data_IF_125238591565
#
_entry.id   IF_125238591565
#
_cell.length_a   1.000
_cell.length_b   1.000
_cell.length_c   1.000
_cell.angle_alpha   90.00
_cell.angle_beta   90.00
_cell.angle_gamma   90.00
#
_symmetry.space_group_name_H-M   'P 1'
#
loop_
_entity.id
_entity.type
_entity.pdbx_description
1 polymer ?
#
# COMPACT_ATOMS: atom_id res chain seq x y z
N UNK A 1 -13.42 10.62 90.81
CA UNK A 1 -14.00 11.93 89.93
C UNK A 1 -13.62 12.29 88.79
N UNK A 2 -14.17 11.73 87.78
CA UNK A 2 -14.32 12.30 86.44
C UNK A 2 -13.97 12.51 85.75
N UNK A 3 -13.54 12.68 84.23
CA UNK A 3 -14.68 12.30 83.31
C UNK A 3 -14.44 12.11 81.77
N UNK A 4 -14.55 11.23 81.07
CA UNK A 4 -15.01 11.82 79.71
C UNK A 4 -14.10 11.72 78.52
N UNK A 5 -13.46 11.26 77.69
CA UNK A 5 -14.31 11.14 76.16
C UNK A 5 -13.77 12.11 75.24
N UNK A 6 -13.77 11.28 74.10
CA UNK A 6 -12.35 11.44 72.76
C UNK A 6 -12.69 12.75 71.54
N UNK A 7 -11.26 12.74 71.04
CA UNK A 7 -11.07 13.92 70.01
C UNK A 7 -11.98 13.32 69.00
N UNK A 8 -12.75 14.20 68.52
CA UNK A 8 -13.45 14.07 66.85
C UNK A 8 -12.41 14.72 65.53
N UNK A 9 -12.69 13.65 64.56
CA UNK A 9 -11.63 13.71 63.24
C UNK A 9 -12.39 14.41 62.48
N UNK A 10 -12.45 16.20 62.22
CA UNK A 10 -12.19 16.98 61.04
C UNK A 10 -11.38 17.64 60.81
N UNK A 11 -10.67 18.36 59.57
CA UNK A 11 -9.67 18.72 59.44
C UNK A 11 -8.37 18.11 59.08
N UNK A 12 -8.35 17.45 58.53
CA UNK A 12 -7.35 17.20 57.99
C UNK A 12 -6.85 17.04 56.31
N UNK A 13 -7.88 18.69 55.58
CA UNK A 13 -7.87 18.67 54.18
C UNK A 13 -7.17 20.29 54.11
N UNK A 14 -6.90 21.06 54.72
CA UNK A 14 -6.55 22.38 54.55
C UNK A 14 -4.97 22.21 54.57
N UNK A 15 -4.30 21.71 53.85
CA UNK A 15 -2.46 22.18 54.23
C UNK A 15 -1.81 21.44 53.16
N UNK A 16 -2.45 21.48 51.93
CA UNK A 16 -1.32 20.98 50.95
C UNK A 16 -1.51 22.21 49.58
N UNK A 17 -2.40 22.62 49.77
CA UNK A 17 -2.88 24.18 48.33
C UNK A 17 -1.84 25.58 48.48
N UNK A 18 -0.42 25.22 48.98
CA UNK A 18 0.32 26.52 49.19
C UNK A 18 1.68 26.49 48.95
N UNK A 19 2.12 25.73 48.39
CA UNK A 19 3.31 25.51 47.68
C UNK A 19 3.20 24.86 46.16
N UNK A 20 2.96 25.27 45.83
CA UNK A 20 3.01 24.90 44.27
C UNK A 20 2.46 26.01 43.14
N UNK A 21 2.53 27.07 43.28
CA UNK A 21 2.32 28.78 42.11
C UNK A 21 3.71 29.57 42.74
N UNK A 22 4.92 29.32 41.75
CA UNK A 22 5.60 30.66 41.06
C UNK A 22 7.03 29.56 41.08
N UNK A 23 6.86 29.05 39.82
CA UNK A 23 8.04 28.73 38.54
C UNK A 23 7.44 28.47 37.53
N UNK A 24 6.89 29.09 36.72
CA UNK A 24 6.16 29.02 35.44
C UNK A 24 7.51 29.51 34.22
N UNK A 25 7.98 28.35 34.11
CA UNK A 25 9.55 29.07 32.55
C UNK A 25 8.62 29.45 31.47
N UNK A 26 8.56 30.68 31.49
CA UNK A 26 8.37 31.89 30.32
C UNK A 26 9.70 31.41 29.57
N UNK A 27 9.75 30.49 28.35
CA UNK A 27 11.15 30.22 28.15
C UNK A 27 10.42 29.35 26.68
N UNK A 28 10.64 29.48 25.76
CA UNK A 28 10.99 28.65 24.48
C UNK A 28 9.01 28.49 23.42
N UNK A 29 9.26 29.35 22.93
CA UNK A 29 8.12 28.72 21.59
C UNK A 29 8.09 26.93 21.26
N UNK A 30 7.75 26.37 21.63
CA UNK A 30 7.79 24.22 21.48
C UNK A 30 8.44 24.27 20.20
N UNK A 31 9.65 24.21 19.54
CA UNK A 31 10.21 23.05 18.63
C UNK A 31 9.21 22.04 18.57
N UNK A 32 7.96 22.19 18.08
CA UNK A 32 7.38 20.57 17.39
C UNK A 32 8.47 19.61 17.13
N UNK A 33 8.08 18.13 18.22
CA UNK A 33 9.13 17.29 17.99
C UNK A 33 9.54 17.03 16.47
N UNK A 34 10.77 17.00 15.80
CA UNK A 34 10.95 17.47 14.37
C UNK A 34 9.99 15.86 13.35
N UNK A 35 9.88 14.39 14.29
CA UNK A 35 9.57 13.69 13.69
C UNK A 35 8.00 13.54 14.10
N UNK A 36 7.28 15.01 14.71
CA UNK A 36 5.87 14.85 14.54
C UNK A 36 5.43 15.55 13.50
N UNK A 37 6.55 16.65 13.40
CA UNK A 37 6.33 17.66 11.77
C UNK A 37 6.21 16.36 10.89
N UNK A 38 6.89 15.99 10.20
CA UNK A 38 7.22 15.29 9.19
C UNK A 38 5.71 14.01 9.52
N UNK A 39 5.55 13.78 10.10
CA UNK A 39 4.21 13.15 10.38
C UNK A 39 2.97 13.40 10.01
N UNK A 40 2.53 14.50 10.34
CA UNK A 40 2.05 15.80 9.77
C UNK A 40 1.82 16.15 8.17
N UNK A 41 3.01 15.90 7.89
CA UNK A 41 3.53 16.39 6.54
C UNK A 41 2.94 14.77 5.61
N UNK A 42 3.57 13.52 6.25
CA UNK A 42 2.80 12.65 5.15
C UNK A 42 1.38 12.40 5.49
N UNK A 43 0.97 12.97 6.67
CA UNK A 43 -0.87 12.63 6.62
C UNK A 43 -1.46 13.86 5.41
N UNK A 44 -1.25 14.72 4.94
CA UNK A 44 -1.25 15.60 4.58
C UNK A 44 -0.75 15.96 2.88
N UNK A 45 0.32 15.01 2.48
CA UNK A 45 0.20 14.30 1.33
C UNK A 45 -0.88 13.05 1.42
N UNK A 46 -1.05 12.59 2.33
CA UNK A 46 -2.40 11.10 1.82
C UNK A 46 -3.34 11.70 1.73
N UNK A 47 -3.98 12.51 2.94
CA UNK A 47 -5.12 13.14 2.85
C UNK A 47 -5.39 14.15 1.64
N UNK A 48 -4.40 14.84 0.81
CA UNK A 48 -4.80 15.59 -0.27
C UNK A 48 -4.32 14.18 -1.62
N UNK A 49 -3.94 13.38 -1.74
CA UNK A 49 -4.09 12.56 -2.50
C UNK A 49 -5.39 11.63 -2.63
N UNK A 50 -6.09 11.05 -3.75
CA UNK A 50 -7.45 10.83 -3.91
C UNK A 50 -7.76 9.72 -5.44
N UNK A 51 -8.34 9.15 -5.12
CA UNK A 51 -8.72 8.02 -5.78
C UNK A 51 -9.94 8.38 -7.26
N UNK A 52 -8.95 8.88 -8.16
CA UNK A 52 -9.85 9.12 -9.55
C UNK A 52 -10.60 7.54 -9.65
N UNK A 53 -12.19 7.67 -10.28
CA UNK A 53 -12.93 6.62 -10.98
C UNK A 53 -13.03 7.09 -12.20
N UNK A 54 -12.93 6.00 -13.19
CA UNK A 54 -13.52 6.49 -14.40
C UNK A 54 -14.43 5.23 -14.99
N UNK A 55 -15.69 5.33 -14.86
CA UNK A 55 -16.93 4.82 -15.18
C UNK A 55 -17.53 4.55 -16.16
N UNK A 56 -17.45 3.37 -17.22
CA UNK A 56 -18.37 3.38 -18.35
C UNK A 56 -19.22 2.17 -18.43
N UNK A 57 -20.11 2.19 -19.34
CA UNK A 57 -20.81 0.90 -18.90
C UNK A 57 -20.47 -0.17 -19.37
N UNK A 58 -19.18 -0.66 -19.94
CA UNK A 58 -18.43 -1.96 -19.73
C UNK A 58 -17.51 -2.52 -19.06
N UNK A 59 -17.24 -1.21 -17.73
CA UNK A 59 -16.34 -1.60 -16.93
C UNK A 59 -16.15 -0.08 -15.99
N UNK A 60 -14.88 0.00 -15.43
CA UNK A 60 -14.51 0.75 -14.42
C UNK A 60 -12.97 0.92 -14.45
N UNK A 61 -12.56 1.95 -15.25
CA UNK A 61 -10.75 2.27 -15.00
C UNK A 61 -10.81 2.90 -13.59
N UNK A 62 -9.26 3.44 -13.31
CA UNK A 62 -9.07 3.57 -12.12
C UNK A 62 -7.66 4.89 -12.19
N UNK A 63 -7.27 5.60 -11.33
CA UNK A 63 -6.07 6.71 -10.99
C UNK A 63 -6.04 7.34 -9.99
N UNK A 64 -5.18 7.92 -9.89
CA UNK A 64 -4.78 9.20 -9.17
C UNK A 64 -5.30 10.81 -9.65
N UNK A 65 -5.58 11.46 -8.32
CA UNK A 65 -5.52 13.00 -8.34
C UNK A 65 -4.99 13.81 -7.40
N UNK A 66 -5.09 15.01 -7.23
CA UNK A 66 -4.85 15.75 -6.08
C UNK A 66 -5.55 16.60 -5.99
N UNK A 67 -5.91 17.02 -4.76
CA UNK A 67 -6.31 18.65 -4.24
C UNK A 67 -5.62 19.96 -4.67
N UNK A 68 -6.32 20.99 -4.88
CA UNK A 68 -5.77 22.18 -5.41
C UNK A 68 -6.53 23.45 -5.25
N UNK A 69 -6.21 24.76 -4.97
CA UNK A 69 -7.32 25.64 -5.03
C UNK A 69 -7.81 25.59 -3.56
N UNK A 70 -8.47 25.96 -4.24
CA UNK A 70 -10.15 25.88 -2.56
C UNK A 70 -10.60 24.45 -2.05
N UNK A 71 -9.94 23.63 -2.70
CA UNK A 71 -10.46 22.44 -2.12
C UNK A 71 -11.12 22.02 -2.82
N UNK A 72 -11.93 21.82 -3.75
CA UNK A 72 -12.98 21.64 -4.78
C UNK A 72 -12.52 21.39 -6.12
N UNK A 73 -11.55 21.55 -6.16
CA UNK A 73 -10.74 20.77 -7.82
C UNK A 73 -9.64 20.29 -7.19
N UNK A 74 -9.60 19.17 -8.70
CA UNK A 74 -8.47 17.68 -8.12
C UNK A 74 -8.00 18.13 -9.75
N UNK A 75 -6.43 17.83 -9.41
CA UNK A 75 -5.66 17.74 -10.82
C UNK A 75 -5.30 16.13 -11.45
N UNK A 76 -5.48 15.69 -12.33
CA UNK A 76 -4.81 14.43 -12.87
C UNK A 76 -4.53 14.28 -14.41
N UNK A 77 -4.29 13.42 -14.60
CA UNK A 77 -4.00 13.31 -15.95
C UNK A 77 -5.32 12.73 -17.13
N UNK A 78 -5.00 13.87 -17.98
CA UNK A 78 -6.17 13.27 -19.28
C UNK A 78 -6.47 11.77 -19.60
N UNK A 79 -5.53 10.91 -19.50
CA UNK A 79 -5.81 9.51 -19.89
C UNK A 79 -6.68 8.66 -18.86
N UNK A 80 -6.15 9.24 -17.48
CA UNK A 80 -7.17 8.54 -16.68
C UNK A 80 -8.56 9.12 -16.52
N UNK A 81 -8.93 10.23 -17.24
CA UNK A 81 -10.34 10.89 -17.71
C UNK A 81 -11.11 10.32 -18.66
N UNK A 82 -10.25 9.40 -19.46
CA UNK A 82 -10.48 9.23 -21.24
C UNK A 82 -11.90 8.39 -21.28
N UNK A 83 -12.34 8.32 -20.51
CA UNK A 83 -14.02 7.53 -20.68
C UNK A 83 -14.90 8.43 -21.00
N UNK A 84 -14.91 9.60 -20.61
CA UNK A 84 -15.57 10.74 -20.57
C UNK A 84 -15.83 10.98 -21.95
N UNK A 85 -14.46 11.04 -22.65
CA UNK A 85 -14.18 10.66 -24.37
C UNK A 85 -15.35 9.65 -25.08
N UNK A 86 -15.89 8.64 -24.20
CA UNK A 86 -16.88 7.38 -24.77
C UNK A 86 -18.02 7.50 -24.02
N UNK A 87 -18.41 8.78 -23.11
CA UNK A 87 -20.06 9.02 -22.69
C UNK A 87 -19.78 8.44 -21.01
N UNK A 88 -18.54 8.42 -20.68
CA UNK A 88 -18.63 7.72 -19.44
C UNK A 88 -18.38 8.91 -18.68
N UNK A 89 -18.59 8.71 -16.55
CA UNK A 89 -18.40 9.26 -16.04
C UNK A 89 -17.17 9.47 -15.26
N UNK A 90 -16.94 10.28 -14.52
CA UNK A 90 -15.77 10.50 -13.33
C UNK A 90 -16.26 10.58 -12.40
N UNK A 91 -15.56 10.07 -11.23
CA UNK A 91 -15.67 9.62 -9.49
C UNK A 91 -14.47 10.22 -8.39
N UNK A 92 -14.70 10.44 -7.88
CA UNK A 92 -13.78 10.90 -6.81
C UNK A 92 -13.85 9.71 -5.61
N UNK A 93 -12.89 8.80 -4.98
CA UNK A 93 -13.69 7.70 -4.24
C UNK A 93 -12.37 8.16 -2.84
N UNK A 94 -13.29 8.77 -2.17
CA UNK A 94 -13.36 9.58 -0.46
C UNK A 94 -13.06 8.69 0.72
N UNK A 95 -13.85 7.68 0.66
CA UNK A 95 -13.79 6.76 1.28
C UNK A 95 -14.87 5.42 1.21
N UNK A 96 -14.71 4.37 2.20
CA UNK A 96 -15.63 3.30 1.99
C UNK A 96 -17.06 3.88 1.54
N UNK A 97 -17.09 3.31 0.35
CA UNK A 97 -18.83 4.22 -0.02
C UNK A 97 -18.64 5.43 -0.47
N UNK A 98 -18.34 6.19 0.02
CA UNK A 98 -18.03 8.03 -0.24
C UNK A 98 -17.72 7.92 -1.30
N UNK A 99 -18.19 8.27 -2.80
CA UNK A 99 -17.69 8.31 -3.91
C UNK A 99 -18.48 10.26 -4.21
N UNK A 100 -17.57 10.99 -4.78
CA UNK A 100 -17.79 12.36 -4.83
C UNK A 100 -18.00 12.02 -6.25
N UNK A 101 -19.42 12.71 -7.26
CA UNK A 101 -19.18 13.03 -8.36
C UNK A 101 -18.83 14.11 -9.08
N UNK A 102 -17.90 14.30 -10.22
CA UNK A 102 -17.01 15.17 -10.74
C UNK A 102 -17.40 15.88 -12.42
N UNK A 103 -17.14 16.77 -12.00
CA UNK A 103 -17.43 17.53 -13.46
C UNK A 103 -15.95 17.87 -14.03
N UNK A 104 -15.38 17.54 -15.62
CA UNK A 104 -14.36 18.00 -16.46
C UNK A 104 -14.62 19.40 -16.70
N UNK A 105 -14.10 19.94 -15.58
CA UNK A 105 -13.81 21.58 -16.50
C UNK A 105 -12.87 22.28 -17.20
N UNK A 106 -11.33 21.38 -17.54
CA UNK A 106 -10.20 20.94 -18.04
C UNK A 106 -9.90 19.89 -18.22
N UNK A 107 -9.00 19.71 -19.57
CA UNK A 107 -9.02 18.72 -20.02
C UNK A 107 -7.70 18.70 -21.08
N UNK A 108 -6.62 18.52 -21.12
CA UNK A 108 -5.57 18.61 -22.84
C UNK A 108 -4.88 17.15 -22.50
N UNK A 109 -5.08 16.58 -24.22
CA UNK A 109 -4.68 15.16 -24.30
C UNK A 109 -3.42 15.73 -24.72
N UNK A 110 -2.61 16.51 -24.86
CA UNK A 110 -0.94 17.28 -25.58
C UNK A 110 -0.15 16.86 -24.17
N UNK A 111 -0.92 17.68 -23.04
CA UNK A 111 0.04 17.81 -21.65
C UNK A 111 -0.43 16.80 -21.06
N UNK A 112 -1.32 15.86 -21.47
CA UNK A 112 -1.92 14.39 -20.34
C UNK A 112 -2.04 15.17 -19.18
N UNK A 113 -2.93 16.10 -18.79
CA UNK A 113 -3.19 17.15 -17.78
C UNK A 113 -5.39 17.14 -17.88
N UNK A 114 -5.45 16.98 -16.51
CA UNK A 114 -6.92 17.70 -17.07
C UNK A 114 -7.49 17.60 -15.39
N UNK A 115 -8.28 19.00 -15.12
CA UNK A 115 -8.50 19.18 -13.24
C UNK A 115 -10.55 18.94 -13.44
N UNK A 116 -10.41 18.31 -12.34
CA UNK A 116 -11.84 18.34 -12.20
C UNK A 116 -12.15 18.65 -10.85
N UNK A 117 -13.81 19.33 -10.95
CA UNK A 117 -14.84 20.16 -10.17
C UNK A 117 -15.54 19.27 -9.13
N UNK A 118 -15.63 19.40 -7.99
CA UNK A 118 -16.81 19.07 -7.31
C UNK A 118 -17.58 19.67 -6.83
N UNK A 119 -18.53 19.19 -7.05
CA UNK A 119 -20.20 20.56 -6.14
C UNK A 119 -20.01 20.73 -4.57
N UNK A 120 -18.95 20.28 -4.04
CA UNK A 120 -18.81 20.50 -2.37
C UNK A 120 -17.55 20.70 -1.86
N UNK A 121 -16.37 21.07 -1.35
CA UNK A 121 -15.28 20.94 -0.53
C UNK A 121 -15.28 19.78 -0.56
N UNK A 122 -13.80 18.86 -0.80
CA UNK A 122 -13.54 17.79 -0.27
C UNK A 122 -13.42 17.45 1.58
N UNK A 123 -13.50 18.40 2.00
CA UNK A 123 -12.91 18.29 3.55
C UNK A 123 -11.13 18.00 3.43
N UNK A 124 -10.63 17.90 2.24
CA UNK A 124 -8.91 17.66 2.35
C UNK A 124 -8.40 18.28 1.98
N UNK A 125 -7.04 18.75 1.96
CA UNK A 125 -6.11 19.58 2.55
C UNK A 125 -5.71 19.69 0.79
N UNK A 126 -5.80 21.21 0.72
CA UNK A 126 -4.81 21.43 -0.73
C UNK A 126 -3.70 21.70 -1.39
N UNK A 127 -2.64 21.12 -2.00
CA UNK A 127 -1.38 20.91 -2.10
C UNK A 127 -1.04 22.27 -2.50
N UNK A 128 0.34 22.38 -1.90
CA UNK A 128 1.16 23.74 -2.92
C UNK A 128 1.53 23.27 -3.95
N UNK A 129 2.68 24.10 -4.81
CA UNK A 129 2.78 24.02 -6.11
C UNK A 129 3.74 24.05 -5.72
N UNK A 130 4.96 23.36 -6.28
CA UNK A 130 6.65 24.16 -6.18
C UNK A 130 6.81 24.84 -7.97
N UNK A 131 7.44 25.31 -8.17
CA UNK A 131 8.39 26.24 -9.09
C UNK A 131 9.19 25.42 -9.66
N UNK A 132 9.51 25.27 -10.83
CA UNK A 132 10.95 24.48 -11.87
C UNK A 132 11.88 24.52 -11.05
N UNK A 133 11.92 26.42 -10.93
CA UNK A 133 13.56 26.95 -10.94
C UNK A 133 13.61 26.48 -9.67
N UNK A 134 13.14 25.87 -8.84
CA UNK A 134 13.06 25.76 -7.41
C UNK A 134 13.40 23.86 -7.21
N UNK A 135 13.10 23.30 -8.05
CA UNK A 135 13.56 21.97 -8.26
C UNK A 135 14.61 21.81 -8.44
N UNK A 136 15.69 20.69 -7.90
CA UNK A 136 17.09 20.31 -8.00
C UNK A 136 17.11 19.21 -8.98
N UNK A 137 18.08 18.80 -9.35
CA UNK A 137 18.97 17.11 -9.32
C UNK A 137 18.73 16.56 -8.40
N UNK A 138 18.81 15.58 -8.33
CA UNK A 138 19.06 14.84 -7.22
C UNK A 138 18.44 14.86 -5.43
N UNK A 139 17.32 15.83 -6.13
CA UNK A 139 16.37 16.19 -5.11
C UNK A 139 15.02 14.76 -4.97
N UNK A 140 15.05 14.75 -3.29
CA UNK A 140 14.22 13.59 -3.29
C UNK A 140 12.69 13.62 -3.37
N UNK A 141 12.00 12.92 -3.38
CA UNK A 141 10.65 13.36 -3.61
C UNK A 141 10.05 11.89 -3.61
N UNK A 142 8.49 11.64 -3.76
CA UNK A 142 7.65 10.96 -3.51
C UNK A 142 6.73 10.62 -4.19
N UNK A 143 6.53 9.41 -5.25
CA UNK A 143 5.73 9.81 -5.94
C UNK A 143 4.52 9.02 -5.03
N UNK A 144 2.88 9.67 -5.19
CA UNK A 144 2.46 9.20 -3.98
C UNK A 144 0.67 8.55 -5.47
N UNK A 145 0.14 7.93 -5.22
CA UNK A 145 -1.04 7.06 -5.38
C UNK A 145 -1.31 5.74 -5.00
N UNK A 146 -2.40 5.28 -6.10
CA UNK A 146 -3.03 4.28 -5.91
C UNK A 146 -2.93 3.14 -6.95
N UNK A 147 -1.83 2.14 -6.62
CA UNK A 147 -1.17 1.27 -7.45
C UNK A 147 -2.42 0.10 -8.07
N UNK A 148 -2.56 -0.23 -9.38
CA UNK A 148 -3.56 -0.97 -9.57
C UNK A 148 -3.51 -2.41 -9.00
N UNK A 149 -2.31 -2.87 -8.99
CA UNK A 149 -2.11 -4.01 -8.60
C UNK A 149 -2.80 -4.44 -6.91
N UNK A 150 -2.51 -3.27 -6.26
CA UNK A 150 -3.61 -3.24 -4.74
C UNK A 150 -5.17 -3.26 -4.87
N UNK A 151 -5.38 -3.51 -6.03
CA UNK A 151 -7.04 -3.67 -6.71
C UNK A 151 -7.33 -5.19 -6.25
N UNK A 152 -6.07 -5.80 -6.82
CA UNK A 152 -6.41 -7.32 -7.53
C UNK A 152 -5.90 -8.09 -6.15
N UNK A 153 -5.51 -7.91 -5.91
CA UNK A 153 -5.13 -8.62 -4.47
C UNK A 153 -6.01 -9.05 -3.27
N UNK A 154 -6.84 -9.55 -3.59
CA UNK A 154 -8.17 -10.08 -3.20
C UNK A 154 -9.02 -9.77 -2.33
N UNK A 155 -9.34 -8.69 -3.08
CA UNK A 155 -11.11 -8.01 -3.17
C UNK A 155 -11.24 -7.41 -1.42
N UNK A 156 -10.48 -6.82 -1.38
CA UNK A 156 -10.12 -6.05 -0.15
C UNK A 156 -10.60 -4.38 -0.09
N UNK A 157 -11.14 -4.07 0.33
CA UNK A 157 -12.00 -2.61 0.11
C UNK A 157 -10.92 -1.14 0.73
N UNK A 158 -10.11 -1.58 1.31
CA UNK A 158 -8.72 -1.16 1.69
C UNK A 158 -7.52 -0.51 1.15
N UNK A 159 -7.40 -1.39 0.00
CA UNK A 159 -5.90 -1.35 -1.11
C UNK A 159 -6.56 -0.22 -1.97
N UNK A 160 -7.98 0.12 -1.99
CA UNK A 160 -8.65 1.03 -3.03
C UNK A 160 -9.03 1.93 -2.37
N UNK A 161 -8.25 2.34 -1.08
CA UNK A 161 -8.54 3.98 -0.04
C UNK A 161 -7.13 3.97 0.40
N UNK A 162 -6.53 3.51 0.50
CA UNK A 162 -4.85 3.67 1.40
C UNK A 162 -4.01 4.35 -0.27
N UNK A 163 -3.47 5.48 0.27
CA UNK A 163 -2.39 6.20 -0.61
C UNK A 163 -1.14 5.06 -0.49
N UNK A 164 -0.34 4.66 -1.69
CA UNK A 164 0.59 4.09 -1.69
C UNK A 164 1.81 5.17 -1.68
N UNK A 165 2.89 5.20 -1.23
CA UNK A 165 4.13 5.79 -1.92
C UNK A 165 5.53 5.36 -2.06
N UNK A 166 5.79 5.60 -3.26
CA UNK A 166 7.11 5.23 -3.80
C UNK A 166 8.60 6.19 -3.43
N UNK A 167 9.93 6.40 -3.32
CA UNK A 167 10.57 7.12 -3.13
C UNK A 167 11.81 7.00 -3.95
N UNK A 168 12.07 8.08 -4.80
CA UNK A 168 13.65 8.39 -5.25
C UNK A 168 13.91 10.23 -5.19
N UNK A 169 15.13 10.10 -6.68
CA UNK A 169 15.15 11.57 -6.56
C UNK A 169 14.53 11.79 -7.99
N UNK A 170 14.75 13.22 -8.25
CA UNK A 170 14.70 14.05 -9.71
C UNK A 170 15.75 13.77 -10.81
N UNK A 171 16.45 12.70 -11.29
CA UNK A 171 17.36 12.07 -12.22
C UNK A 171 17.56 13.20 -13.17
N UNK A 172 16.77 14.13 -14.08
CA UNK A 172 16.62 14.77 -14.70
C UNK A 172 15.69 15.71 -15.23
N UNK A 173 15.98 16.98 -15.70
CA UNK A 173 14.69 17.51 -16.37
C UNK A 173 14.67 17.47 -18.05
N UNK A 174 13.64 17.17 -18.65
CA UNK A 174 13.67 16.66 -19.65
C UNK A 174 12.48 17.13 -20.61
N UNK A 175 12.35 17.28 -22.05
CA UNK A 175 10.88 17.40 -22.50
C UNK A 175 10.81 16.75 -23.77
N UNK A 176 9.43 16.03 -23.49
CA UNK A 176 8.80 14.99 -24.55
C UNK A 176 8.97 15.70 -26.30
N UNK A 177 8.87 14.82 -27.52
CA UNK A 177 8.51 15.49 -28.83
C UNK A 177 7.88 16.58 -28.68
N UNK A 178 6.24 16.41 -28.13
CA UNK A 178 5.41 17.72 -27.97
C UNK A 178 5.62 18.97 -27.43
N UNK A 179 7.10 18.75 -26.92
CA UNK A 179 7.02 20.09 -26.03
C UNK A 179 6.70 19.91 -24.47
N UNK A 180 5.95 19.42 -23.88
CA UNK A 180 5.74 18.80 -22.35
C UNK A 180 7.11 18.42 -21.75
N UNK A 181 6.91 19.39 -20.42
CA UNK A 181 8.28 19.25 -19.78
C UNK A 181 8.09 18.61 -18.30
N UNK A 182 8.89 17.37 -18.61
CA UNK A 182 8.98 16.22 -17.64
C UNK A 182 10.20 16.41 -16.59
N UNK A 183 10.03 15.77 -15.63
CA UNK A 183 11.18 15.00 -14.63
C UNK A 183 11.40 13.57 -15.15
N UNK A 184 12.30 13.52 -14.94
CA UNK A 184 12.73 11.79 -14.80
C UNK A 184 13.21 11.75 -13.72
N UNK A 185 12.54 10.33 -12.49
CA UNK A 185 13.03 10.18 -11.43
C UNK A 185 12.93 8.48 -11.41
N UNK A 186 13.99 8.42 -10.29
CA UNK A 186 14.10 6.52 -9.99
C UNK A 186 13.13 6.72 -9.05
N UNK A 187 12.07 7.22 -8.52
CA UNK A 187 10.75 6.34 -7.65
C UNK A 187 10.13 5.61 -8.74
N UNK A 188 9.47 4.52 -8.21
CA UNK A 188 8.73 3.59 -8.90
C UNK A 188 7.26 3.73 -9.55
N UNK A 189 7.23 4.61 -10.38
CA UNK A 189 5.70 4.87 -11.02
C UNK A 189 5.55 3.45 -11.72
N UNK A 190 4.14 3.08 -11.36
CA UNK A 190 3.31 1.93 -11.98
C UNK A 190 2.10 2.01 -11.96
N UNK A 191 1.43 1.66 -13.06
CA UNK A 191 -0.26 1.63 -13.42
C UNK A 191 -1.17 1.66 -11.83
N UNK A 192 -1.70 2.60 -11.94
CA UNK A 192 -2.50 3.10 -11.19
C UNK A 192 -1.86 4.94 -10.14
N UNK A 193 -0.94 5.26 -9.91
CA UNK A 193 0.32 6.17 -9.76
C UNK A 193 -0.22 7.48 -10.72
N UNK A 194 -0.49 7.66 -12.05
CA UNK A 194 -0.91 8.49 -13.05
C UNK A 194 -1.80 9.50 -12.08
N UNK A 195 -1.60 10.34 -12.55
CA UNK A 195 -2.64 11.68 -12.08
C UNK A 195 -1.94 11.95 -11.00
N UNK A 196 -1.39 11.12 -10.24
CA UNK A 196 -1.30 11.47 -8.40
C UNK A 196 0.17 12.22 -8.48
N UNK A 197 0.33 13.00 -7.39
CA UNK A 197 1.44 13.83 -7.26
C UNK A 197 3.06 13.47 -6.87
N UNK A 198 3.74 13.99 -7.33
CA UNK A 198 4.84 13.83 -6.97
C UNK A 198 5.63 14.83 -6.01
N UNK A 199 5.71 14.63 -5.01
CA UNK A 199 5.80 15.35 -3.62
C UNK A 199 7.15 15.62 -3.12
N UNK A 200 7.72 17.16 -2.71
CA UNK A 200 9.01 17.00 -2.01
C UNK A 200 8.95 16.33 -0.57
N UNK A 201 9.74 16.79 0.33
CA UNK A 201 9.77 16.05 1.64
C UNK A 201 8.86 17.65 2.47
N UNK A 202 8.59 18.10 1.91
CA UNK A 202 7.87 19.18 2.43
C UNK A 202 6.07 19.13 2.05
N UNK A 203 6.01 17.98 1.26
CA UNK A 203 4.44 17.88 0.77
C UNK A 203 3.69 18.92 0.05
N UNK A 204 4.81 19.64 -1.17
CA UNK A 204 4.58 20.39 -2.00
C UNK A 204 4.95 19.44 -3.03
N UNK A 205 3.63 19.88 -4.10
CA UNK A 205 3.58 18.70 -5.21
C UNK A 205 5.16 19.41 -6.49
N UNK A 206 6.05 18.86 -7.10
CA UNK A 206 6.73 19.35 -8.25
C UNK A 206 6.59 18.73 -9.46
N UNK A 207 5.56 17.26 -9.52
CA UNK A 207 5.36 17.05 -10.54
C UNK A 207 3.92 16.13 -10.57
N UNK A 208 3.51 15.92 -11.68
CA UNK A 208 2.36 14.57 -11.65
C UNK A 208 2.75 13.62 -12.57
N UNK A 209 2.59 12.73 -11.80
CA UNK A 209 3.31 11.15 -12.24
C UNK A 209 2.21 10.67 -13.54
N UNK A 210 2.99 10.18 -14.21
CA UNK A 210 2.94 9.76 -15.34
C UNK A 210 3.48 8.44 -15.69
N UNK A 211 2.67 6.99 -16.13
CA UNK A 211 3.05 5.82 -16.20
C UNK A 211 3.72 6.11 -17.60
N UNK A 212 4.81 5.23 -17.55
CA UNK A 212 5.98 4.64 -18.55
C UNK A 212 5.39 4.36 -19.68
N UNK A 213 4.84 5.86 -20.58
CA UNK A 213 4.13 5.33 -22.43
C UNK A 213 5.42 6.13 -23.18
N UNK A 214 6.73 7.08 -22.66
CA UNK A 214 7.11 7.88 -23.48
C UNK A 214 8.50 6.94 -24.07
N UNK A 215 8.53 7.00 -25.60
CA UNK A 215 9.53 5.88 -26.33
C UNK A 215 10.12 7.47 -26.78
N UNK A 216 10.23 8.66 -26.86
CA UNK A 216 11.47 9.23 -27.25
C UNK A 216 11.28 10.58 -26.39
N UNK A 217 12.57 11.13 -25.94
CA UNK A 217 12.40 12.47 -24.97
C UNK A 217 13.86 13.64 -25.85
N UNK A 218 13.63 15.06 -25.89
CA UNK A 218 14.70 15.89 -25.86
C UNK A 218 15.59 16.07 -25.00
N UNK A 219 17.24 15.73 -25.27
CA UNK A 219 18.02 15.89 -24.37
C UNK A 219 17.62 17.31 -24.02
N UNK A 220 19.21 17.86 -23.27
CA UNK A 220 19.00 18.53 -22.85
C UNK A 220 20.14 19.62 -24.12
N UNK A 221 20.71 18.92 -24.95
CA UNK A 221 20.95 19.82 -26.41
C UNK A 221 19.67 19.88 -27.55
N UNK A 222 18.47 19.84 -27.26
CA UNK A 222 17.33 19.61 -28.19
C UNK A 222 17.45 18.10 -29.11
N UNK A 223 18.08 17.49 -28.90
CA UNK A 223 18.12 16.11 -29.70
C UNK A 223 17.14 15.41 -29.73
N UNK A 224 16.69 14.42 -29.99
CA UNK A 224 15.86 13.62 -30.07
C UNK A 224 16.58 12.04 -29.71
N UNK A 225 16.18 11.50 -28.40
CA UNK A 225 16.63 10.57 -28.65
C UNK A 225 15.35 9.26 -27.52
N UNK A 226 15.99 8.24 -27.90
CA UNK A 226 14.92 7.17 -27.81
C UNK A 226 15.01 6.64 -25.72
N UNK A 227 13.97 6.60 -25.22
CA UNK A 227 13.78 5.86 -23.66
C UNK A 227 14.28 4.77 -23.57
N UNK A 228 15.24 4.16 -22.64
CA UNK A 228 15.72 2.82 -22.87
C UNK A 228 14.45 2.22 -21.68
N UNK A 229 13.89 1.47 -22.34
CA UNK A 229 12.76 0.63 -21.62
C UNK A 229 13.30 -0.35 -20.27
N UNK A 230 13.65 0.31 -19.46
CA UNK A 230 14.24 -0.23 -17.95
C UNK A 230 13.37 0.17 -16.75
N UNK A 231 13.48 -0.45 -15.62
CA UNK A 231 13.24 -0.55 -14.50
C UNK A 231 14.02 0.17 -13.82
N UNK A 232 13.51 1.31 -12.93
CA UNK A 232 13.90 2.44 -12.16
C UNK A 232 13.99 3.79 -13.28
N UNK A 233 13.25 4.16 -14.19
CA UNK A 233 12.23 5.45 -14.64
C UNK A 233 10.77 5.65 -14.82
N UNK A 234 11.21 6.79 -13.84
CA UNK A 234 9.60 7.05 -13.52
C UNK A 234 9.29 8.76 -14.31
N UNK A 235 8.08 8.61 -14.80
CA UNK A 235 8.53 9.88 -15.35
C UNK A 235 7.11 11.46 -14.53
N UNK A 236 7.66 12.38 -14.58
CA UNK A 236 6.35 12.95 -13.72
C UNK A 236 5.99 14.56 -15.22
N UNK A 237 5.31 15.05 -15.13
CA UNK A 237 4.99 16.65 -15.86
C UNK A 237 5.45 17.21 -14.89
N UNK A 238 6.18 18.66 -14.91
CA UNK A 238 6.59 19.44 -13.84
C UNK A 238 5.37 20.01 -13.70
N UNK A 239 5.02 20.47 -12.60
CA UNK A 239 3.80 21.10 -11.60
C UNK A 239 3.60 22.49 -12.74
N UNK A 240 4.15 23.07 -12.90
CA UNK A 240 4.81 24.41 -13.57
C UNK A 240 3.50 23.96 -15.18
N UNK A 241 3.41 23.05 -15.48
CA UNK A 241 2.55 23.34 -16.57
C UNK A 241 0.75 22.96 -16.32
N UNK A 242 0.68 23.28 -15.38
CA UNK A 242 -0.21 23.32 -14.56
C UNK A 242 -0.70 25.07 -14.12
N UNK A 243 -0.04 26.09 -13.74
CA UNK A 243 -0.11 27.34 -13.44
C UNK A 243 -1.11 28.00 -14.66
N UNK A 244 -0.70 28.28 -16.06
CA UNK A 244 -1.68 28.67 -16.86
C UNK A 244 -2.66 28.22 -16.76
N UNK A 245 -2.64 26.86 -16.96
CA UNK A 245 -4.32 26.41 -17.11
C UNK A 245 -5.14 26.74 -15.62
N UNK A 246 -4.78 26.67 -14.21
CA UNK A 246 -5.91 26.93 -13.01
C UNK A 246 -5.89 27.93 -13.32
N UNK A 247 -4.97 29.16 -13.62
CA UNK A 247 -4.93 30.72 -13.82
C UNK A 247 -6.25 30.98 -14.79
N UNK A 248 -5.96 30.53 -15.80
CA UNK A 248 -7.26 30.43 -16.75
C UNK A 248 -9.13 30.01 -16.21
N UNK A 249 -8.71 29.18 -15.61
CA UNK A 249 -10.30 28.69 -14.29
C UNK A 249 -10.24 29.41 -13.43
N UNK A 250 -9.75 30.63 -13.36
CA UNK A 250 -9.43 31.11 -11.70
C UNK A 250 -9.35 30.29 -10.72
N UNK A 251 -8.40 29.11 -10.53
CA UNK A 251 -8.20 28.54 -9.36
C UNK A 251 -6.75 29.07 -9.23
N UNK A 252 -6.77 29.55 -7.84
CA UNK A 252 -5.39 29.98 -7.07
C UNK A 252 -5.09 28.92 -6.27
N UNK A 253 -4.05 28.11 -7.15
CA UNK A 253 -2.99 27.17 -6.51
C UNK A 253 -2.23 28.10 -5.05
N UNK A 254 -1.74 27.27 -3.92
CA UNK A 254 -0.79 28.06 -3.19
C UNK A 254 0.42 27.60 -3.65
N UNK A 255 1.25 28.57 -3.50
CA UNK A 255 2.74 28.01 -4.31
C UNK A 255 3.83 28.02 -3.26
N UNK A 256 4.65 27.06 -3.25
CA UNK A 256 5.82 27.10 -2.50
C UNK A 256 6.78 28.40 -2.74
N UNK A 257 6.40 29.24 -1.27
CA UNK A 257 7.11 30.29 -1.34
C UNK A 257 8.78 30.19 -0.57
N UNK A 258 9.09 29.24 -0.18
CA UNK A 258 10.61 28.79 0.74
C UNK A 258 10.52 27.72 -0.15
N UNK A 259 12.19 27.65 -0.21
CA UNK A 259 12.45 26.48 0.07
C UNK A 259 12.91 25.30 0.91
N UNK A 260 12.39 23.76 0.64
CA UNK A 260 11.84 22.96 1.31
C UNK A 260 13.08 22.89 1.97
N UNK A 261 12.86 22.68 3.61
CA UNK A 261 13.70 22.83 4.98
C UNK A 261 13.37 21.78 5.47
N UNK A 262 12.55 20.45 5.57
CA UNK A 262 12.51 19.26 5.93
C UNK A 262 14.06 18.40 6.20
N UNK A 263 14.20 17.88 7.55
CA UNK A 263 15.44 17.14 7.99
C UNK A 263 14.97 15.82 7.19
N UNK A 264 15.68 15.45 6.16
CA UNK A 264 15.61 14.34 5.28
C UNK A 264 15.74 12.92 6.19
N UNK A 265 16.42 12.43 6.93
CA UNK A 265 16.26 11.58 7.93
C UNK A 265 15.08 11.16 9.07
N UNK A 266 14.26 12.53 9.02
CA UNK A 266 13.17 12.36 9.81
C UNK A 266 12.10 12.21 8.92
N UNK A 267 12.12 12.88 7.84
CA UNK A 267 11.26 12.45 6.71
C UNK A 267 10.64 11.24 6.18
N UNK A 268 12.55 10.35 6.22
CA UNK A 268 12.25 8.98 5.50
C UNK A 268 12.23 7.93 7.18
N UNK A 269 12.49 8.49 8.23
CA UNK A 269 11.39 7.75 9.05
C UNK A 269 10.16 7.63 9.49
N UNK A 270 9.68 9.07 9.02
CA UNK A 270 7.97 8.99 8.97
C UNK A 270 7.63 8.09 8.05
N UNK A 271 8.25 8.12 6.62
CA UNK A 271 7.53 7.65 5.56
C UNK A 271 8.19 6.16 6.06
N UNK A 272 8.68 5.20 6.81
CA UNK A 272 9.66 4.16 6.70
C UNK A 272 8.32 3.32 8.44
N UNK A 273 8.06 4.56 9.42
CA UNK A 273 7.09 4.30 10.11
C UNK A 273 5.43 4.37 9.05
N UNK A 274 5.31 4.80 8.84
CA UNK A 274 4.10 4.82 8.10
C UNK A 274 3.73 3.22 7.29
N UNK A 275 5.08 2.82 6.65
CA UNK A 275 5.18 1.76 6.19
C UNK A 275 4.96 0.75 6.74
N UNK A 276 5.34 0.56 8.10
CA UNK A 276 5.45 -0.80 8.90
C UNK A 276 3.99 -0.32 10.04
N UNK A 277 2.97 0.75 9.98
CA UNK A 277 2.36 0.88 10.56
C UNK A 277 1.03 0.12 9.54
N UNK A 278 1.17 0.22 7.99
CA UNK A 278 0.26 -0.17 7.17
C UNK A 278 0.77 -1.90 7.23
N UNK A 279 1.40 -2.19 7.40
CA UNK A 279 2.08 -4.14 7.64
C UNK A 279 1.34 -4.86 8.42
N UNK A 280 1.39 -3.83 9.72
CA UNK A 280 0.42 -4.29 11.01
C UNK A 280 -0.61 -4.35 10.54
N UNK A 281 -1.42 -3.26 9.97
CA UNK A 281 -2.91 -3.23 9.37
C UNK A 281 -3.57 -4.42 8.76
N UNK A 282 -2.41 -4.65 8.19
CA UNK A 282 -2.92 -5.87 6.86
C UNK A 282 -2.84 -7.30 7.35
N UNK A 283 -1.68 -7.09 7.99
CA UNK A 283 -1.87 -8.37 9.48
C UNK A 283 -2.57 -8.46 10.48
N UNK A 284 -3.24 -7.37 10.98
CA UNK A 284 -4.79 -7.44 11.51
C UNK A 284 -5.89 -7.85 11.15
N UNK A 285 -6.11 -6.82 9.65
CA UNK A 285 -6.93 -7.37 8.69
C UNK A 285 -6.85 -8.81 8.15
N UNK A 286 -5.59 -9.57 8.16
CA UNK A 286 -5.70 -11.09 7.74
C UNK A 286 -6.16 -12.28 8.90
N UNK A 287 -5.71 -11.57 9.98
CA UNK A 287 -5.86 -12.23 11.32
C UNK A 287 -7.49 -12.30 11.78
N UNK A 288 -8.28 -11.12 11.27
CA UNK A 288 -9.68 -10.93 11.34
C UNK A 288 -10.28 -11.96 10.48
N UNK A 289 -10.00 -11.54 9.41
CA UNK A 289 -10.82 -12.55 8.17
C UNK A 289 -10.84 -14.36 8.28
N UNK A 290 -9.44 -14.36 9.20
CA UNK A 290 -9.58 -15.96 9.66
C UNK A 290 -10.58 -16.19 10.58
N UNK A 291 -10.84 -15.32 11.45
CA UNK A 291 -11.42 -15.78 12.54
C UNK A 291 -12.70 -15.55 12.31
N UNK A 292 -13.53 -14.81 11.34
CA UNK A 292 -14.84 -14.95 11.15
C UNK A 292 -14.66 -16.07 10.05
N UNK A 293 -13.78 -16.68 9.23
CA UNK A 293 -14.20 -17.62 8.33
C UNK A 293 -13.90 -18.69 9.61
N UNK A 294 -13.21 -19.19 10.39
CA UNK A 294 -13.31 -19.82 11.24
C UNK A 294 -14.81 -19.97 12.36
N UNK A 295 -15.31 -18.94 11.98
CA UNK A 295 -16.82 -18.13 12.95
C UNK A 295 -17.83 -19.28 11.94
N UNK A 296 -17.68 -19.10 10.38
CA UNK A 296 -18.53 -19.13 9.70
C UNK A 296 -18.48 -20.59 9.59
N UNK A 297 -17.55 -21.11 9.47
CA UNK A 297 -17.25 -23.05 9.09
C UNK A 297 -17.49 -23.43 10.77
N UNK A 298 -18.29 -23.19 11.96
CA UNK A 298 -18.21 -23.55 12.96
C UNK A 298 -19.62 -23.66 12.73
N UNK A 299 -20.42 -22.53 12.27
CA UNK A 299 -21.92 -22.08 12.13
C UNK A 299 -22.37 -23.28 10.97
N UNK A 300 -21.76 -23.47 10.00
CA UNK A 300 -22.47 -24.06 8.99
C UNK A 300 -22.08 -26.16 9.76
N UNK A 301 -20.93 -25.86 10.45
CA UNK A 301 -20.87 -27.73 10.64
C UNK A 301 -21.98 -27.65 11.80
N UNK A 302 -22.48 -26.64 12.76
CA UNK A 302 -23.40 -26.94 13.55
C UNK A 302 -24.62 -27.29 13.03
N UNK A 303 -24.85 -26.57 12.11
CA UNK A 303 -26.17 -26.51 11.16
C UNK A 303 -26.55 -28.19 10.49
N UNK A 304 -25.33 -28.67 9.78
CA UNK A 304 -25.32 -30.08 9.54
C UNK A 304 -25.64 -31.05 10.88
N UNK A 305 -24.97 -30.81 11.90
CA UNK A 305 -25.16 -31.49 12.98
C UNK A 305 -26.81 -31.21 13.16
N UNK A 306 -27.56 -30.32 13.39
CA UNK A 306 -28.78 -30.88 14.17
C UNK A 306 -29.69 -31.06 13.09
N UNK A 307 -29.23 -31.25 11.37
CA UNK A 307 -30.21 -31.51 10.47
C UNK A 307 -30.13 -33.12 10.42
N UNK A 308 -28.70 -33.68 11.03
CA UNK A 308 -28.24 -35.33 10.99
C UNK A 308 -29.26 -35.58 12.56
N UNK A 309 -29.17 -34.67 13.09
CA UNK A 309 -29.83 -35.29 14.31
C UNK A 309 -31.39 -35.46 13.98
N UNK A 310 -31.92 -34.28 13.52
CA UNK A 310 -33.41 -34.41 12.90
C UNK A 310 -34.13 -35.51 12.05
N UNK A 311 -33.03 -36.38 11.51
CA UNK A 311 -33.04 -37.55 10.28
C UNK A 311 -33.37 -38.45 10.83
N UNK A 312 -32.50 -38.89 12.22
CA UNK A 312 -32.22 -40.06 12.85
C UNK A 312 -33.48 -40.12 13.61
N UNK A 313 -34.21 -41.24 13.18
CA UNK A 313 -35.50 -42.18 13.68
C UNK A 313 -35.48 -43.20 15.05
N UNK A 314 -34.32 -42.84 15.75
CA UNK A 314 -34.46 -43.40 16.88
C UNK A 314 -33.83 -42.72 18.19
N UNK A 315 -34.76 -42.73 19.17
CA UNK A 315 -34.84 -41.66 20.26
C UNK A 315 -34.01 -42.09 21.46
N UNK A 316 -33.21 -42.07 21.48
CA UNK A 316 -32.76 -42.18 22.70
C UNK A 316 -32.02 -41.26 23.65
N UNK A 317 -32.48 -40.32 25.02
CA UNK A 317 -32.46 -39.45 25.36
C UNK A 317 -30.95 -38.95 26.12
N UNK A 318 -30.56 -40.32 26.40
CA UNK A 318 -28.93 -39.74 26.88
C UNK A 318 -28.29 -39.73 25.97
N UNK A 319 -28.51 -39.88 24.36
CA UNK A 319 -26.88 -39.77 23.31
C UNK A 319 -27.53 -38.34 23.18
N UNK A 320 -28.87 -38.14 23.20
CA UNK A 320 -29.05 -36.61 22.70
C UNK A 320 -28.60 -35.72 23.41
N UNK A 321 -28.76 -35.81 25.02
CA UNK A 321 -28.07 -34.82 25.96
C UNK A 321 -26.51 -34.96 26.03
N UNK A 322 -25.88 -35.84 25.50
CA UNK A 322 -24.39 -35.84 25.44
C UNK A 322 -24.10 -34.74 24.28
N UNK A 323 -24.63 -35.07 22.98
CA UNK A 323 -24.46 -34.25 22.09
C UNK A 323 -24.93 -32.60 22.50
N UNK A 324 -26.05 -32.57 23.01
CA UNK A 324 -26.47 -31.21 22.93
C UNK A 324 -25.17 -30.06 24.04
N UNK A 325 -24.85 -31.51 24.53
CA UNK A 325 -23.87 -30.91 25.67
C UNK A 325 -22.64 -30.49 25.09
N UNK A 326 -22.06 -31.03 24.54
CA UNK A 326 -20.62 -31.21 23.67
C UNK A 326 -20.79 -30.02 22.40
N UNK A 327 -21.76 -30.02 21.84
CA UNK A 327 -22.21 -29.14 21.12
C UNK A 327 -22.23 -27.55 21.62
N UNK A 328 -23.25 -27.10 23.10
CA UNK A 328 -22.86 -25.98 23.79
C UNK A 328 -21.70 -25.64 24.00
N UNK A 329 -21.00 -27.01 24.43
CA UNK A 329 -19.49 -26.49 25.14
C UNK A 329 -18.23 -26.25 23.76
N UNK A 330 -18.51 -26.80 22.85
CA UNK A 330 -17.78 -25.91 21.64
C UNK A 330 -18.73 -24.62 21.62
N UNK A 331 -19.61 -24.38 21.63
CA UNK A 331 -20.20 -22.92 21.49
C UNK A 331 -19.92 -21.99 22.10
N UNK A 332 -19.28 -22.38 23.64
CA UNK A 332 -19.11 -21.48 24.80
C UNK A 332 -17.82 -21.66 24.49
N UNK A 333 -16.80 -22.75 23.97
CA UNK A 333 -15.38 -22.63 23.37
C UNK A 333 -15.40 -21.14 22.00
N UNK A 334 -16.31 -20.84 21.49
CA UNK A 334 -16.40 -19.87 20.25
C UNK A 334 -16.81 -18.70 21.13
N UNK A 335 -17.61 -18.12 22.35
CA UNK A 335 -18.29 -17.28 22.41
C UNK A 335 -17.30 -16.30 23.75
N UNK A 336 -17.60 -15.49 23.82
CA UNK A 336 -16.99 -13.97 25.00
C UNK A 336 -16.36 -14.36 25.90
N UNK A 337 -15.07 -15.48 25.60
CA UNK A 337 -13.68 -15.16 26.53
C UNK A 337 -12.54 -14.85 25.58
N UNK A 338 -12.58 -15.37 24.40
CA UNK A 338 -12.10 -14.64 23.08
C UNK A 338 -12.36 -13.37 22.77
N UNK A 339 -13.25 -12.85 23.30
CA UNK A 339 -13.32 -11.61 23.02
C UNK A 339 -12.72 -10.41 23.66
N UNK A 340 -12.86 -10.66 25.09
CA UNK A 340 -12.62 -9.94 26.11
C UNK A 340 -11.00 -9.98 25.64
N UNK A 341 -10.30 -11.33 25.55
CA UNK A 341 -8.83 -11.38 25.58
C UNK A 341 -8.15 -10.48 24.58
N UNK A 342 -8.88 -10.50 23.20
CA UNK A 342 -8.43 -9.55 22.42
C UNK A 342 -8.41 -7.98 22.79
N UNK A 343 -9.51 -7.71 23.16
CA UNK A 343 -9.38 -5.93 23.61
C UNK A 343 -8.86 -5.93 25.35
N UNK A 344 -8.46 -6.86 25.79
CA UNK A 344 -7.65 -6.83 27.03
C UNK A 344 -6.23 -6.24 26.37
N UNK A 345 -5.50 -7.71 25.25
CA UNK A 345 -4.31 -7.74 25.11
C UNK A 345 -4.49 -6.11 24.03
N UNK A 346 -5.15 -5.93 23.35
CA UNK A 346 -5.22 -4.40 22.25
C UNK A 346 -5.28 -3.44 23.49
N UNK A 347 -5.89 -3.55 24.48
CA UNK A 347 -5.86 -2.39 25.71
C UNK A 347 -4.03 -2.44 26.41
N UNK A 348 -3.68 -3.64 26.65
CA UNK A 348 -2.53 -4.25 27.15
C UNK A 348 -1.28 -3.23 25.94
N UNK A 349 -1.96 -3.69 24.82
CA UNK A 349 -0.45 -3.20 24.11
C UNK A 349 -0.31 -1.26 23.70
N UNK A 350 -1.55 -0.82 24.38
CA UNK A 350 -1.33 0.81 24.36
C UNK A 350 -1.08 1.00 25.77
N UNK A 351 -0.88 0.57 26.46
CA UNK A 351 -0.39 0.19 27.94
C UNK A 351 1.04 0.56 28.20
N UNK A 352 1.46 -0.98 26.86
CA UNK A 352 3.10 -0.77 27.10
C UNK A 352 3.80 -0.14 26.40
N UNK A 353 3.13 0.95 25.47
CA UNK A 353 3.63 2.00 24.52
C UNK A 353 4.12 3.43 25.27
N UNK A 354 3.96 3.10 26.38
CA UNK A 354 3.86 4.67 27.36
C UNK A 354 4.76 4.56 28.44
N UNK A 355 5.60 3.47 28.47
CA UNK A 355 6.53 3.18 29.52
C UNK A 355 7.79 2.72 28.85
N UNK A 356 8.99 3.27 28.26
CA UNK A 356 10.01 2.54 28.70
C UNK A 356 10.89 4.00 27.51
N UNK A 357 11.01 5.46 28.45
CA UNK A 357 12.11 6.30 27.50
C UNK A 357 13.17 5.69 28.85
N UNK A 358 14.32 5.06 28.52
CA UNK A 358 15.35 4.34 29.31
C UNK A 358 16.44 4.50 28.63
N UNK A 359 16.92 5.03 27.74
CA UNK A 359 18.69 5.32 27.69
C UNK A 359 19.34 4.32 27.28
N UNK A 360 20.55 4.82 25.64
CA UNK A 360 21.25 3.50 25.97
C UNK A 360 21.15 2.87 25.02
N UNK A 361 21.80 3.53 23.72
CA UNK A 361 23.02 2.52 22.82
C UNK A 361 23.50 1.36 23.02
N UNK A 362 23.56 0.24 22.08
CA UNK A 362 24.73 -0.66 21.57
C UNK A 362 24.19 -0.52 20.15
N UNK A 363 24.83 -0.59 19.00
CA UNK A 363 25.37 -1.36 18.08
C UNK A 363 25.28 -2.60 17.89
N UNK A 364 24.17 -3.48 17.38
CA UNK A 364 25.19 -4.95 16.97
C UNK A 364 24.43 -5.00 15.50
N UNK A 365 25.24 -5.12 14.41
CA UNK A 365 24.99 -5.80 13.19
C UNK A 365 24.90 -7.33 13.37
N UNK A 366 23.44 -7.88 12.89
CA UNK A 366 23.16 -8.81 12.66
C UNK A 366 23.51 -9.21 11.36
N UNK A 367 23.98 -10.20 11.20
CA UNK A 367 24.56 -10.84 9.48
C UNK A 367 23.13 -11.89 9.22
N UNK A 368 22.87 -11.34 7.73
CA UNK A 368 21.69 -11.93 7.17
C UNK A 368 22.25 -13.33 7.28
N UNK A 369 21.09 -14.36 7.48
CA UNK A 369 21.46 -16.08 7.17
C UNK A 369 21.01 -15.87 5.20
N UNK A 370 21.48 -17.03 5.15
CA UNK A 370 21.43 -17.06 3.51
C UNK A 370 20.30 -17.42 2.90
N UNK A 371 19.88 -16.83 2.13
CA UNK A 371 18.56 -16.89 1.35
C UNK A 371 18.33 -18.10 0.58
N UNK A 372 17.51 -18.60 0.64
CA UNK A 372 17.31 -19.59 -1.31
C UNK A 372 17.46 -18.64 -2.32
N UNK A 373 17.63 -19.75 -3.30
CA UNK A 373 17.44 -18.75 -5.10
C UNK A 373 17.07 -19.51 -5.87
N UNK A 374 16.75 -18.69 -6.76
CA UNK A 374 15.73 -19.74 -7.85
C UNK A 374 17.01 -18.73 -9.41
N UNK A 375 17.58 -20.37 -9.92
CA UNK A 375 18.40 -19.72 -11.09
C UNK A 375 17.55 -20.13 -12.28
N UNK A 376 17.77 -19.09 -13.52
CA UNK A 376 17.22 -19.55 -15.19
C UNK A 376 18.28 -20.67 -15.32
N UNK A 377 17.54 -22.00 -15.96
CA UNK A 377 18.76 -22.90 -16.53
C UNK A 377 18.62 -22.82 -17.88
N UNK A 378 17.09 -22.38 -18.37
CA UNK A 378 17.28 -22.30 -19.66
C UNK A 378 15.83 -21.23 -20.07
N UNK A 379 15.75 -20.73 -21.48
CA UNK A 379 15.13 -19.35 -21.66
C UNK A 379 15.65 -18.05 -21.53
N UNK A 380 14.83 -16.85 -21.47
CA UNK A 380 14.94 -15.73 -21.31
C UNK A 380 15.95 -16.03 -20.22
N UNK A 381 15.68 -16.24 -19.17
CA UNK A 381 16.13 -16.15 -17.97
C UNK A 381 17.81 -16.43 -17.50
N UNK A 382 18.50 -17.83 -18.51
CA UNK A 382 19.29 -18.43 -18.42
C UNK A 382 20.25 -18.25 -17.87
N UNK A 383 20.99 -17.85 -16.95
CA UNK A 383 21.96 -17.95 -15.85
C UNK A 383 21.82 -16.49 -14.98
N UNK A 384 20.53 -15.99 -15.14
CA UNK A 384 19.89 -14.90 -14.11
C UNK A 384 19.77 -16.23 -12.84
N UNK A 385 19.86 -15.19 -11.74
CA UNK A 385 19.61 -15.81 -10.46
C UNK A 385 18.83 -14.36 -9.75
N UNK A 386 17.97 -15.14 -8.86
CA UNK A 386 16.85 -14.01 -8.24
C UNK A 386 17.08 -14.88 -6.52
N UNK A 387 16.79 -14.08 -5.59
CA UNK A 387 16.85 -14.07 -4.26
C UNK A 387 15.65 -14.71 -3.89
N UNK A 388 15.14 -15.43 -2.98
CA UNK A 388 13.86 -16.36 -3.04
C UNK A 388 13.76 -15.92 -1.35
N UNK A 389 12.96 -15.46 -0.69
CA UNK A 389 12.20 -15.34 0.84
C UNK A 389 11.12 -15.97 0.95
N UNK A 390 10.83 -15.73 2.16
CA UNK A 390 9.46 -16.47 2.59
C UNK A 390 8.26 -15.90 2.05
N UNK A 391 8.53 -14.84 0.81
CA UNK A 391 7.50 -14.32 0.07
C UNK A 391 7.27 -15.43 -1.65
N UNK A 392 5.70 -15.24 -1.85
CA UNK A 392 5.62 -15.80 -2.98
C UNK A 392 5.79 -15.29 -4.54
N UNK A 393 6.98 -15.72 -4.91
CA UNK A 393 7.28 -15.02 -5.97
C UNK A 393 6.22 -15.54 -7.89
N UNK A 394 5.51 -15.12 -7.74
CA UNK A 394 4.61 -15.51 -9.19
C UNK A 394 5.43 -15.18 -10.38
N UNK A 395 5.33 -16.73 -11.21
CA UNK A 395 6.06 -16.60 -12.47
C UNK A 395 5.01 -16.27 -13.70
N UNK A 396 4.83 -15.42 -14.61
CA UNK A 396 3.79 -15.90 -15.70
C UNK A 396 4.30 -14.59 -16.51
N UNK A 397 3.56 -14.99 -18.05
CA UNK A 397 3.56 -13.88 -18.67
C UNK A 397 3.34 -12.13 -18.87
N UNK A 398 2.30 -12.43 -17.66
CA UNK A 398 1.62 -10.87 -17.49
C UNK A 398 2.28 -9.80 -16.19
N UNK A 399 3.09 -8.95 -16.57
CA UNK A 399 3.17 -7.82 -14.97
C UNK A 399 2.32 -7.65 -14.64
N UNK A 400 1.00 -7.78 -14.20
CA UNK A 400 -0.27 -7.56 -13.49
C UNK A 400 -0.22 -8.51 -12.41
N UNK A 401 -0.23 -10.32 -12.89
CA UNK A 401 -0.01 -11.19 -11.99
C UNK A 401 1.37 -11.70 -11.68
N UNK A 402 2.05 -11.55 -12.02
CA UNK A 402 3.43 -11.91 -11.91
C UNK A 402 4.77 -11.25 -11.72
N UNK A 403 5.54 -11.65 -10.71
CA UNK A 403 6.45 -11.08 -10.27
C UNK A 403 7.91 -10.75 -11.23
N UNK A 404 7.64 -12.25 -12.06
CA UNK A 404 8.96 -12.53 -12.91
C UNK A 404 8.27 -12.84 -13.95
N UNK A 405 8.16 -11.77 -14.87
CA UNK A 405 7.30 -11.09 -16.34
C UNK A 405 8.19 -12.27 -17.70
N UNK A 406 7.75 -13.32 -17.81
CA UNK A 406 8.18 -13.99 -19.44
C UNK A 406 7.83 -13.11 -20.22
N UNK A 407 8.75 -12.59 -21.54
CA UNK A 407 8.68 -11.40 -22.78
C UNK A 407 7.53 -12.38 -23.83
N UNK A 408 6.62 -11.57 -24.42
CA UNK A 408 5.19 -11.95 -25.12
C UNK A 408 5.32 -12.76 -26.22
N UNK A 409 6.68 -13.31 -26.50
CA UNK A 409 6.71 -14.30 -27.07
C UNK A 409 6.31 -15.43 -26.55
N UNK A 410 6.03 -15.56 -25.43
CA UNK A 410 5.59 -17.22 -25.19
C UNK A 410 4.74 -17.50 -24.97
N UNK A 411 3.85 -17.25 -25.76
CA UNK A 411 1.75 -17.83 -25.86
C UNK A 411 1.85 -18.95 -24.87
N UNK A 412 2.68 -19.64 -24.80
CA UNK A 412 2.56 -20.94 -23.94
C UNK A 412 2.39 -20.68 -22.31
N UNK A 413 2.83 -19.54 -21.75
CA UNK A 413 3.10 -19.34 -20.72
C UNK A 413 1.56 -18.20 -19.97
N UNK A 414 0.87 -18.82 -19.27
CA UNK A 414 -0.16 -18.16 -18.89
C UNK A 414 -0.06 -16.85 -18.08
N UNK A 415 -1.02 -15.62 -17.90
CA UNK A 415 -0.53 -14.44 -16.93
C UNK A 415 0.05 -14.26 -15.63
N UNK A 416 -0.28 -15.42 -14.79
CA UNK A 416 -0.32 -16.35 -14.04
C UNK A 416 0.17 -17.63 -14.23
N UNK A 417 1.07 -18.22 -14.36
CA UNK A 417 1.77 -19.39 -14.26
C UNK A 417 1.80 -20.22 -13.27
N UNK A 418 2.96 -20.34 -12.40
CA UNK A 418 3.04 -20.42 -11.04
C UNK A 418 3.46 -19.74 -9.97
N UNK A 419 3.60 -20.15 -8.54
CA UNK A 419 4.80 -19.34 -7.59
C UNK A 419 5.58 -20.61 -6.97
N UNK A 420 6.72 -19.55 -7.01
CA UNK A 420 7.98 -20.53 -5.84
C UNK A 420 7.96 -19.72 -4.60
N UNK A 421 8.27 -19.91 -3.52
CA UNK A 421 8.99 -19.55 -2.06
C UNK A 421 10.27 -20.32 -1.60
N UNK A 422 10.69 -19.76 -0.97
CA UNK A 422 11.57 -20.39 0.35
C UNK A 422 11.17 -20.36 1.27
N UNK A 423 11.02 -21.89 1.97
CA UNK A 423 10.72 -21.56 3.46
C UNK A 423 12.04 -21.81 4.63
N UNK A 424 12.55 -20.63 4.72
CA UNK A 424 13.83 -20.65 5.54
C UNK A 424 14.23 -21.64 6.53
N UNK A 425 12.79 -21.49 7.59
CA UNK A 425 12.74 -22.69 8.88
C UNK A 425 13.01 -23.84 8.04
N UNK A 426 12.48 -24.58 7.16
CA UNK A 426 12.22 -25.49 6.68
C UNK A 426 13.40 -26.22 5.81
N UNK A 427 14.28 -25.00 5.16
CA UNK A 427 15.26 -25.23 4.15
C UNK A 427 14.52 -25.90 2.85
N UNK A 428 13.11 -25.91 2.54
CA UNK A 428 12.43 -26.11 1.53
C UNK A 428 12.26 -25.54 0.54
N UNK A 429 11.98 -25.56 -0.62
CA UNK A 429 11.38 -23.97 -1.81
C UNK A 429 9.62 -25.06 -1.47
N UNK A 430 8.59 -24.58 -2.03
CA UNK A 430 7.33 -24.55 -2.15
C UNK A 430 6.80 -24.13 -3.51
N UNK A 431 6.76 -25.07 -4.72
CA UNK A 431 6.11 -24.63 -5.90
C UNK A 431 4.95 -24.83 -5.65
N UNK A 432 3.97 -24.30 -6.70
CA UNK A 432 2.49 -24.47 -6.93
C UNK A 432 2.26 -24.18 -8.41
N UNK A 433 1.42 -24.57 -8.95
CA UNK A 433 0.92 -24.63 -10.45
C UNK A 433 -0.60 -23.35 -10.22
N UNK A 434 -0.28 -22.51 -10.76
CA UNK A 434 -1.55 -21.03 -10.49
C UNK A 434 -2.46 -21.13 -11.24
N UNK A 435 -2.94 -22.70 -11.78
CA UNK A 435 -3.97 -22.81 -12.52
C UNK A 435 -3.60 -22.80 -14.13
N UNK A 436 -2.30 -23.21 -14.60
CA UNK A 436 -2.17 -22.28 -15.57
C UNK A 436 -2.43 -23.15 -16.73
N UNK A 437 -2.65 -22.72 -18.55
CA UNK A 437 -3.21 -23.42 -19.19
C UNK A 437 -2.23 -24.54 -19.70
N UNK A 438 -1.26 -24.59 -19.37
CA UNK A 438 -0.30 -25.56 -20.55
C UNK A 438 0.95 -26.36 -19.02
N UNK A 439 0.52 -25.93 -18.12
CA UNK A 439 1.02 -26.62 -16.78
C UNK A 439 2.63 -26.46 -16.39
N UNK A 440 2.80 -26.26 -14.99
CA UNK A 440 4.27 -26.75 -14.53
C UNK A 440 4.46 -28.02 -14.45
N UNK A 441 6.01 -28.21 -14.78
CA UNK A 441 6.10 -29.42 -14.56
C UNK A 441 7.59 -29.51 -13.99
N UNK A 442 7.77 -30.59 -12.84
CA UNK A 442 9.31 -31.26 -12.75
C UNK A 442 10.56 -31.55 -13.56
N UNK A 443 11.34 -31.36 -13.53
CA UNK A 443 12.36 -31.62 -14.52
C UNK A 443 11.95 -33.56 -15.06
N UNK A 444 11.26 -34.47 -14.24
CA UNK A 444 11.06 -35.74 -14.66
C UNK A 444 10.29 -36.14 -15.54
N UNK A 445 9.31 -34.70 -16.03
CA UNK A 445 7.87 -34.46 -17.03
C UNK A 445 7.06 -34.72 -16.02
N UNK A 446 7.14 -34.97 -14.84
CA UNK A 446 5.63 -35.12 -14.12
C UNK A 446 5.18 -33.49 -13.72
N UNK A 447 3.55 -33.53 -14.63
CA UNK A 447 2.92 -31.93 -14.21
C UNK A 447 2.22 -32.08 -12.69
N UNK A 448 2.41 -31.03 -12.22
CA UNK A 448 1.95 -30.60 -11.37
C UNK A 448 0.38 -30.66 -11.07
N UNK A 449 -0.37 -30.53 -10.18
CA UNK A 449 -1.77 -30.68 -9.76
C UNK A 449 -2.05 -28.94 -9.39
N UNK A 450 -2.49 -28.41 -10.02
CA UNK A 450 -3.26 -27.32 -10.04
C UNK A 450 -3.74 -26.72 -8.08
N UNK A 451 -3.10 -25.69 -7.78
CA UNK A 451 -3.48 -25.49 -6.61
C UNK A 451 -2.72 -26.15 -5.36
N UNK A 452 -1.66 -27.16 -5.93
CA UNK A 452 -1.17 -28.06 -4.70
C UNK A 452 0.05 -28.08 -4.71
N UNK A 453 0.82 -27.52 -4.02
CA UNK A 453 1.88 -27.38 -3.11
C UNK A 453 3.16 -28.84 -3.12
N UNK A 454 4.15 -28.08 -4.40
CA UNK A 454 5.08 -29.38 -4.05
C UNK A 454 6.44 -29.00 -3.34
N UNK A 455 6.94 -29.76 -2.37
CA UNK A 455 8.10 -29.37 -2.03
C UNK A 455 9.32 -30.12 -2.69
N UNK A 456 10.22 -28.57 -3.12
CA UNK A 456 11.62 -28.74 -4.03
C UNK A 456 12.76 -28.77 -2.95
N UNK A 457 13.61 -29.43 -3.43
CA UNK A 457 14.92 -29.60 -2.41
C UNK A 457 16.12 -28.74 -3.62
N UNK A 458 17.24 -27.87 -2.50
CA UNK A 458 18.03 -27.38 -3.14
C UNK A 458 18.88 -28.31 -4.38
N UNK A 459 18.99 -27.95 -5.92
CA UNK A 459 19.49 -28.63 -6.56
C UNK A 459 18.07 -28.77 -7.90
N UNK A 460 16.90 -29.13 -7.28
CA UNK A 460 15.69 -29.51 -8.05
C UNK A 460 15.52 -28.73 -9.11
N UNK A 461 14.54 -29.08 -10.71
CA UNK A 461 14.19 -27.98 -11.22
C UNK A 461 12.98 -28.35 -11.92
N UNK A 462 12.45 -27.46 -12.55
CA UNK A 462 11.22 -27.21 -12.67
C UNK A 462 10.73 -26.42 -14.32
N UNK A 463 9.85 -26.87 -15.11
CA UNK A 463 9.51 -25.98 -16.37
C UNK A 463 8.27 -25.20 -16.69
N UNK A 464 8.05 -24.34 -17.32
CA UNK A 464 6.95 -24.15 -17.28
C UNK A 464 6.15 -24.31 -19.02
N UNK A 465 5.38 -24.86 -19.23
CA UNK A 465 4.90 -25.32 -20.17
C UNK A 465 5.60 -26.17 -21.50
N UNK A 466 6.61 -25.57 -21.43
CA UNK A 466 7.99 -26.70 -22.05
C UNK A 466 9.07 -25.98 -21.53
N UNK A 467 9.82 -27.59 -21.60
CA UNK A 467 11.21 -27.61 -21.16
C UNK A 467 12.41 -26.14 -21.45
N UNK A 468 12.18 -25.84 -22.67
CA UNK A 468 12.60 -24.55 -23.12
C UNK A 468 12.76 -23.20 -22.15
N UNK A 469 12.36 -23.10 -21.14
CA UNK A 469 12.26 -22.18 -19.97
C UNK A 469 11.76 -23.13 -18.56
N UNK A 470 13.11 -23.27 -18.28
CA UNK A 470 13.58 -23.93 -16.77
C UNK A 470 14.35 -23.29 -15.62
N UNK A 471 13.76 -23.54 -14.56
CA UNK A 471 14.60 -23.03 -13.70
C UNK A 471 15.00 -23.98 -12.61
N UNK A 472 15.95 -23.34 -11.84
CA UNK A 472 16.73 -24.35 -10.46
C UNK A 472 16.68 -23.64 -9.26
N UNK A 473 15.96 -24.43 -8.25
CA UNK A 473 16.04 -23.66 -7.28
C UNK A 473 17.46 -24.09 -6.14
N UNK A 474 18.04 -23.19 -5.81
CA UNK A 474 19.59 -23.57 -4.73
C UNK A 474 19.20 -22.85 -3.43
N UNK A 475 19.44 -23.64 -2.77
CA UNK A 475 19.49 -23.28 -1.35
C UNK A 475 20.83 -22.41 -0.86
N UNK A 476 20.86 -21.60 -0.19
CA UNK A 476 22.19 -20.67 0.26
C UNK A 476 22.96 -21.16 0.77
#
# INVERSE_FOLDING_TARGET
MTCTAPLSPRHAILRVLTTLLLAAPLAGLTAVPLAAQSDEVVKNMERSTIRVLCATRNGMGTGTGFVVGDGQHVVTNHHVIACVESGGSTGLLLGEGDVAETEVVWSNRTLDLAVLRTTRRLGRPAVKLVADDRVRLTQRVYAAGFPGAADDAGGRPRGLLEVKFTQGIISAKVSDPSGRRLYQTDAAINPGNSGGPLFNACGEVVGINVEKSLTMIRNANGELQRVPEGEGIGWAIRADELRPQLARLSITPAVASRACRVDREAMDAAMAARRAAEEASADAGRATERADSATRAAEEALKLAQEALAGTGRRDPLMIGGMITTMLLALLALTRKGRVVVKEVAARTREAATRTFGSRSRSDKLASAPGGRLRGVAGEFAGSVLELDDKPLYIGRHPSVANLVISRGAASVSKRHCCVRYDAPSGFFLLEDSWSTNGTFLADGTRLEPGKQVRLRSGDRFYLAEPGLMFAVEGG
#
